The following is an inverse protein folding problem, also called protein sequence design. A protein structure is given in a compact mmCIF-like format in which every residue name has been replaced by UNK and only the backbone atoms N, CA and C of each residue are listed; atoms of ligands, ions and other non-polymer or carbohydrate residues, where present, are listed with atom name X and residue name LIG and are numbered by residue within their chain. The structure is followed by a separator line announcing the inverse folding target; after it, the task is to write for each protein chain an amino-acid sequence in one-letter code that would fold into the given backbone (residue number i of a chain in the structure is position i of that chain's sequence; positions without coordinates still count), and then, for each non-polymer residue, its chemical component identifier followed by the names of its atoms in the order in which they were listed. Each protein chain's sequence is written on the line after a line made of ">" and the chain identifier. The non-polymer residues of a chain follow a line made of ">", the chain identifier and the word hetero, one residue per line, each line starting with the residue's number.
data_IF_762229148028
#
_entry.id   IF_762229148028
#
_cell.length_a   1.000
_cell.length_b   1.000
_cell.length_c   1.000
_cell.angle_alpha   90.00
_cell.angle_beta   90.00
_cell.angle_gamma   90.00
#
_symmetry.space_group_name_H-M   'P 1'
#
loop_
_entity.id
_entity.type
_entity.pdbx_description
1 polymer ?
#
# COMPACT_ATOMS: atom_id res chain seq x y z
N UNK A 1 13.84 -5.33 2.44
CA UNK A 1 13.45 -3.78 2.34
C UNK A 1 12.27 -3.55 2.82
N UNK A 2 11.76 -2.56 3.05
CA UNK A 2 10.05 -2.39 2.96
C UNK A 2 9.86 -0.77 2.26
N UNK A 3 9.12 -1.04 1.52
CA UNK A 3 8.33 0.28 0.49
C UNK A 3 7.19 0.65 0.96
N UNK A 4 7.06 2.10 1.15
CA UNK A 4 5.54 2.20 1.43
C UNK A 4 5.34 3.01 0.18
N UNK A 5 4.06 2.81 -0.06
CA UNK A 5 3.47 3.05 -2.13
C UNK A 5 2.14 3.52 -1.74
N UNK A 6 2.53 4.93 -2.13
CA UNK A 6 1.03 5.83 -2.33
C UNK A 6 0.32 5.69 -3.60
N UNK A 7 -1.46 4.98 -3.39
CA UNK A 7 -2.00 5.38 -4.48
C UNK A 7 -2.17 3.80 -4.95
N UNK A 8 -1.68 2.71 -3.94
CA UNK A 8 -1.74 1.48 -4.44
C UNK A 8 -2.63 0.92 -4.60
N UNK A 9 -3.91 1.35 -4.34
CA UNK A 9 -5.71 0.64 -5.04
C UNK A 9 -5.79 1.03 -6.43
N UNK A 10 -4.56 1.73 -6.74
CA UNK A 10 -4.97 2.32 -8.28
C UNK A 10 -4.75 1.31 -8.90
N UNK A 11 -5.09 1.32 -10.60
CA UNK A 11 -4.54 0.02 -11.42
C UNK A 11 -3.07 -0.38 -11.44
N UNK A 12 -2.30 1.08 -11.62
CA UNK A 12 -0.56 0.70 -11.52
C UNK A 12 -0.46 0.64 -10.44
N UNK A 13 -0.82 1.13 -9.84
CA UNK A 13 0.04 1.11 -8.11
C UNK A 13 -0.41 -0.60 -7.30
N UNK A 14 -1.40 -0.80 -7.49
CA UNK A 14 -2.08 -2.17 -7.39
C UNK A 14 -1.36 -3.24 -8.16
N UNK A 15 -1.02 -2.92 -9.80
CA UNK A 15 -0.06 -3.62 -9.87
C UNK A 15 1.42 -4.02 -9.78
N UNK A 16 2.12 -3.05 -9.07
CA UNK A 16 3.30 -2.48 -8.57
C UNK A 16 3.17 -3.59 -7.17
N UNK A 17 2.41 -3.28 -6.90
CA UNK A 17 2.07 -4.40 -5.14
C UNK A 17 2.52 -5.42 -5.30
N UNK A 18 1.14 -5.90 -6.32
CA UNK A 18 1.33 -7.51 -6.47
C UNK A 18 2.98 -8.07 -7.03
N UNK A 19 3.72 -7.04 -8.20
CA UNK A 19 4.50 -7.42 -8.55
C UNK A 19 5.80 -7.59 -7.53
N UNK A 20 5.76 -6.67 -6.75
CA UNK A 20 6.36 -7.00 -5.34
C UNK A 20 6.53 -7.99 -4.37
N UNK A 21 5.17 -8.07 -3.97
CA UNK A 21 4.70 -9.33 -3.02
C UNK A 21 4.99 -10.80 -3.66
N UNK A 22 4.45 -11.28 -4.95
CA UNK A 22 4.99 -12.64 -5.98
C UNK A 22 6.48 -12.27 -6.11
N UNK A 23 6.84 -11.56 -6.22
CA UNK A 23 8.33 -12.00 -7.26
C UNK A 23 9.69 -11.08 -6.30
N UNK A 24 9.43 -10.91 -5.15
CA UNK A 24 10.94 -10.44 -4.24
C UNK A 24 10.49 -10.44 -2.60
N UNK A 25 11.16 -10.59 -1.64
CA UNK A 25 11.55 -10.97 -0.68
C UNK A 25 10.96 -9.62 -0.05
N UNK A 26 10.60 -8.20 -0.53
CA UNK A 26 10.53 -7.40 0.41
C UNK A 26 9.13 -6.87 0.84
N UNK A 27 8.89 -6.22 1.66
CA UNK A 27 7.58 -5.96 2.45
C UNK A 27 7.03 -4.20 1.82
N UNK A 28 5.78 -4.21 1.87
CA UNK A 28 4.83 -3.17 1.66
C UNK A 28 4.11 -2.69 2.30
N UNK A 29 3.85 -1.74 2.62
CA UNK A 29 2.85 -0.35 3.02
C UNK A 29 2.38 0.39 2.18
N UNK A 30 0.71 -0.30 1.13
CA UNK A 30 -0.30 0.44 0.94
C UNK A 30 -0.57 1.52 1.36
N UNK A 31 -0.49 2.66 1.11
CA UNK A 31 -0.83 4.09 1.37
C UNK A 31 -1.93 4.82 0.42
N UNK A 32 -3.36 4.33 1.20
CA UNK A 32 -4.70 4.99 -0.12
C UNK A 32 -5.49 5.68 0.45
N UNK A 33 -5.57 6.59 0.00
CA UNK A 33 -7.29 7.39 0.30
C UNK A 33 -8.46 6.53 -0.28
N UNK A 34 -8.51 5.28 -1.06
CA UNK A 34 -9.29 5.25 -2.00
C UNK A 34 -10.53 6.29 -2.04
N UNK A 35 -10.29 6.73 -3.45
CA UNK A 35 -11.33 7.63 -4.00
C UNK A 35 -12.28 6.97 -4.99
N UNK A 36 -12.99 7.04 -5.97
CA UNK A 36 -13.07 6.70 -6.46
C UNK A 36 -12.42 5.56 -7.36
N UNK A 37 -11.32 5.99 -7.99
CA UNK A 37 -9.89 5.59 -8.55
C UNK A 37 -9.56 4.07 -8.01
N UNK A 38 -9.54 4.23 -6.94
CA UNK A 38 -9.07 3.20 -5.80
C UNK A 38 -9.99 2.03 -5.52
N UNK A 39 -9.53 0.38 -5.62
CA UNK A 39 -10.15 -0.25 -5.73
C UNK A 39 -9.70 -1.63 -4.40
N UNK A 40 -9.55 -2.11 -3.69
CA UNK A 40 -9.19 -3.09 -2.87
C UNK A 40 -9.37 -3.93 -3.29
N UNK A 41 -10.70 -4.91 -4.17
CA UNK A 41 -10.42 -5.73 -4.75
C UNK A 41 -9.31 -5.95 -5.98
N UNK A 42 -8.50 -5.22 -6.42
CA UNK A 42 -7.53 -5.39 -7.16
C UNK A 42 -6.30 -5.59 -6.10
N UNK A 43 -6.19 -6.00 -5.14
CA UNK A 43 -5.21 -6.48 -4.00
C UNK A 43 -5.63 -7.12 -3.93
N UNK A 44 -7.01 -8.52 -3.99
CA UNK A 44 -7.39 -9.24 -3.57
C UNK A 44 -6.72 -10.43 -3.41
N UNK A 45 -5.69 -10.59 -4.26
CA UNK A 45 -4.83 -11.67 -4.38
C UNK A 45 -3.58 -12.19 -3.23
N UNK A 46 -3.60 -10.63 -2.43
CA UNK A 46 -1.95 -10.80 -1.69
C UNK A 46 -2.51 -10.03 -0.75
N UNK A 47 -4.02 -9.68 -0.22
CA UNK A 47 -4.64 -9.31 0.97
C UNK A 47 -3.73 -9.98 2.05
N UNK A 48 -3.90 -11.20 2.09
CA UNK A 48 -3.80 -12.00 3.36
C UNK A 48 -1.88 -11.84 3.66
N UNK A 49 -1.20 -11.80 2.72
CA UNK A 49 0.01 -11.66 2.76
C UNK A 49 0.68 -10.79 4.03
N UNK A 50 1.38 -11.83 5.02
CA UNK A 50 2.21 -11.39 5.62
C UNK A 50 3.09 -10.22 5.81
N UNK A 51 3.17 -9.69 4.55
CA UNK A 51 4.59 -8.77 4.27
C UNK A 51 3.73 -7.22 3.75
N UNK A 52 2.38 -7.88 3.15
CA UNK A 52 1.47 -6.57 2.77
C UNK A 52 0.35 -6.02 4.01
N UNK A 53 0.70 -4.66 3.70
CA UNK A 53 -0.08 -3.73 5.02
C UNK A 53 -0.83 -2.61 4.27
N UNK A 54 -2.20 -2.33 4.39
CA UNK A 54 -2.81 -1.54 3.40
C UNK A 54 -3.22 -0.30 5.33
N UNK A 55 -2.89 1.20 5.19
CA UNK A 55 -3.30 2.07 4.95
C UNK A 55 -4.52 3.24 4.74
N UNK A 56 -5.41 3.06 5.11
CA UNK A 56 -6.02 4.10 4.57
C UNK A 56 -5.96 5.21 4.87
N UNK A 57 -5.09 6.33 4.00
CA UNK A 57 -4.79 7.09 4.52
C UNK A 57 -4.76 8.54 3.29
N UNK A 58 -4.84 9.97 3.58
CA UNK A 58 -4.79 10.66 2.81
C UNK A 58 -3.30 11.49 2.53
N UNK A 59 -2.88 11.74 1.09
CA UNK A 59 -1.60 12.23 1.63
C UNK A 59 -1.27 13.00 1.63
N UNK A 60 -2.23 13.97 1.98
CA UNK A 60 -2.56 15.55 2.22
C UNK A 60 -2.71 15.30 4.10
N UNK A 61 -2.51 14.50 4.24
CA UNK A 61 -3.19 14.36 6.07
C UNK A 61 -1.16 14.39 7.05
N UNK A 62 -1.04 15.58 6.92
CA UNK A 62 0.59 15.32 7.34
C UNK A 62 0.73 14.72 8.65
N UNK A 63 -0.39 14.71 9.34
CA UNK A 63 -0.22 13.82 10.71
C UNK A 63 -0.19 12.33 10.69
N UNK A 64 -1.43 12.07 9.87
CA UNK A 64 -0.89 10.64 9.37
C UNK A 64 -0.28 9.99 8.82
N UNK A 65 0.40 10.92 7.76
CA UNK A 65 1.57 10.26 7.40
C UNK A 65 2.90 10.73 8.20
N UNK A 66 3.09 11.33 8.90
CA UNK A 66 3.96 11.52 9.91
C UNK A 66 4.00 9.71 11.00
N UNK A 67 2.32 9.30 11.14
CA UNK A 67 2.33 8.71 11.86
C UNK A 67 2.75 7.04 11.50
N UNK A 68 2.27 7.03 9.54
CA UNK A 68 2.75 5.77 8.87
C UNK A 68 4.06 5.95 8.75
N UNK A 69 4.94 7.11 8.64
CA UNK A 69 6.71 6.97 8.98
C UNK A 69 7.13 6.19 10.14
N UNK A 70 6.47 6.57 11.15
CA UNK A 70 6.90 6.16 12.57
C UNK A 70 6.73 4.63 13.00
N UNK A 71 5.76 4.18 12.07
CA UNK A 71 5.41 2.80 12.96
C UNK A 71 6.21 1.91 11.64
N UNK A 72 6.16 1.92 10.25
CA UNK A 72 7.20 1.19 9.44
C UNK A 72 8.25 1.82 9.15
N UNK A 73 8.82 2.80 9.09
CA UNK A 73 10.02 3.36 8.50
C UNK A 73 10.96 2.44 9.81
#
# INVERSE_FOLDING_TARGET
>A
MKFIITGGAGFIGSAVIRHIINNTNHNVVNVDKLTYAGNLESLKSIEDDSRYVFDKVDICDVVEIKRVFNEYQ
#
